data_IF_430056581458
#
_entry.id   IF_430056581458
#
_cell.length_a   1.000
_cell.length_b   1.000
_cell.length_c   1.000
_cell.angle_alpha   90.00
_cell.angle_beta   90.00
_cell.angle_gamma   90.00
#
_symmetry.space_group_name_H-M   'P 1'
#
loop_
_entity.id
_entity.type
_entity.pdbx_description
1 polymer ?
#
# COMPACT_ATOMS: atom_id res chain seq x y z
N UNK A 1 11.22 0.65 33.67
CA UNK A 1 11.11 1.16 32.69
C UNK A 1 10.13 2.13 32.23
N UNK A 2 10.22 3.02 31.28
CA UNK A 2 9.50 3.91 31.12
C UNK A 2 8.93 3.18 29.60
N UNK A 3 7.76 3.50 29.69
CA UNK A 3 6.84 2.79 28.23
C UNK A 3 7.66 3.96 26.73
N UNK A 4 8.22 3.20 25.89
CA UNK A 4 8.29 3.80 24.63
C UNK A 4 7.52 4.59 24.19
N UNK A 5 7.70 5.84 23.67
CA UNK A 5 6.81 6.74 22.99
C UNK A 5 6.61 6.67 21.88
N UNK A 6 5.46 6.26 21.31
CA UNK A 6 4.62 5.89 19.98
C UNK A 6 5.22 6.62 19.21
N UNK A 7 5.73 6.47 17.86
CA UNK A 7 5.87 8.17 16.92
C UNK A 7 5.39 7.74 15.66
N UNK A 8 4.71 8.78 14.68
CA UNK A 8 3.58 8.12 13.85
C UNK A 8 4.67 6.94 13.42
N UNK A 9 5.57 6.37 13.21
CA UNK A 9 6.18 5.52 12.21
C UNK A 9 6.04 4.09 12.55
N UNK A 10 5.90 4.06 14.21
CA UNK A 10 5.70 3.23 14.90
C UNK A 10 4.38 2.20 14.21
N UNK A 11 4.65 0.73 13.80
CA UNK A 11 3.49 0.07 13.58
C UNK A 11 3.13 -1.17 14.36
N UNK A 12 2.21 -1.65 15.23
CA UNK A 12 1.80 -3.13 15.38
C UNK A 12 2.25 -3.76 14.76
N UNK A 13 2.84 -5.70 14.82
CA UNK A 13 3.13 -6.47 14.44
C UNK A 13 2.57 -6.73 12.61
N UNK A 14 1.70 -7.22 12.93
CA UNK A 14 0.85 -7.57 11.45
C UNK A 14 1.03 -6.63 10.33
N UNK A 15 0.83 -5.10 10.47
CA UNK A 15 1.16 -4.21 9.40
C UNK A 15 2.68 -4.29 9.44
N UNK A 16 3.51 -3.88 10.39
CA UNK A 16 5.04 -3.65 9.73
C UNK A 16 5.52 -4.54 9.20
N UNK A 17 4.78 -6.49 9.64
CA UNK A 17 5.40 -7.50 9.06
C UNK A 17 5.11 -7.03 7.52
N UNK A 18 3.69 -6.46 7.24
CA UNK A 18 3.28 -6.76 5.79
C UNK A 18 4.07 -5.21 4.98
N UNK A 19 4.57 -4.62 5.64
CA UNK A 19 5.52 -3.56 5.05
C UNK A 19 6.45 -4.41 4.71
N UNK A 20 7.43 -5.00 5.37
CA UNK A 20 8.90 -5.55 5.50
C UNK A 20 8.84 -6.72 3.92
N UNK A 21 7.20 -7.29 4.42
CA UNK A 21 7.21 -8.10 3.12
C UNK A 21 7.10 -6.93 1.71
N UNK A 22 6.25 -5.84 1.79
CA UNK A 22 6.06 -5.48 0.81
C UNK A 22 7.83 -4.92 -0.28
N UNK A 23 8.50 -4.64 0.94
CA UNK A 23 9.51 -3.75 0.86
C UNK A 23 10.67 -5.15 0.15
N UNK A 24 10.28 -6.41 0.26
CA UNK A 24 10.85 -7.91 -0.13
C UNK A 24 10.47 -7.90 -1.62
N UNK A 25 9.20 -7.58 -1.49
CA UNK A 25 8.61 -7.75 -3.30
C UNK A 25 9.21 -6.84 -4.04
N UNK A 26 9.24 -5.80 -3.48
CA UNK A 26 9.83 -4.68 -3.96
C UNK A 26 11.29 -4.59 -4.62
N UNK A 27 12.02 -5.19 -3.58
CA UNK A 27 13.43 -5.26 -3.92
C UNK A 27 13.51 -6.58 -5.00
N UNK A 28 12.54 -7.63 -5.14
CA UNK A 28 13.00 -8.46 -6.04
C UNK A 28 12.63 -8.40 -7.48
N UNK A 29 11.73 -7.37 -7.17
CA UNK A 29 10.64 -6.93 -8.40
C UNK A 29 11.78 -5.91 -9.54
N UNK A 30 12.18 -5.55 -8.47
CA UNK A 30 13.43 -4.30 -8.84
C UNK A 30 14.89 -5.09 -9.64
N UNK A 31 15.29 -6.00 -9.15
CA UNK A 31 16.33 -6.87 -9.55
C UNK A 31 15.83 -7.83 -10.47
N UNK A 32 14.82 -8.17 -10.96
CA UNK A 32 14.38 -8.83 -11.70
C UNK A 32 14.52 -8.20 -13.10
N UNK A 33 14.06 -6.71 -12.95
CA UNK A 33 14.27 -5.72 -13.75
C UNK A 33 15.99 -5.32 -14.12
N UNK A 34 16.47 -5.82 -13.70
CA UNK A 34 18.30 -4.96 -13.68
C UNK A 34 18.33 -3.71 -13.47
N UNK A 35 17.37 -3.47 -12.44
CA UNK A 35 17.44 -1.97 -12.27
C UNK A 35 18.31 -1.82 -10.90
N UNK A 36 19.14 -1.16 -10.51
CA UNK A 36 19.77 -0.37 -8.95
C UNK A 36 18.91 0.19 -8.41
N UNK A 37 19.11 0.42 -7.61
CA UNK A 37 18.43 1.33 -6.08
C UNK A 37 18.68 2.74 -6.57
N UNK A 38 19.99 3.10 -7.26
CA UNK A 38 19.97 4.34 -7.68
C UNK A 38 19.12 4.83 -9.10
N UNK A 39 19.31 3.77 -9.77
CA UNK A 39 18.28 3.52 -10.80
C UNK A 39 17.10 3.57 -10.85
N UNK A 40 16.46 2.84 -9.73
CA UNK A 40 14.99 3.34 -9.69
C UNK A 40 14.37 4.82 -8.57
N UNK A 41 15.40 4.94 -7.98
CA UNK A 41 15.38 6.48 -7.21
C UNK A 41 15.23 7.43 -8.20
N UNK A 42 16.35 7.27 -9.47
CA UNK A 42 16.25 8.39 -10.35
C UNK A 42 15.04 8.58 -11.17
N UNK A 43 14.30 7.39 -11.83
CA UNK A 43 13.17 7.30 -12.33
C UNK A 43 12.30 7.67 -11.01
N UNK A 44 12.34 7.60 -9.76
CA UNK A 44 11.14 7.65 -9.45
C UNK A 44 11.17 9.31 -8.73
N UNK A 45 11.82 10.32 -9.06
CA UNK A 45 12.46 11.54 -8.40
C UNK A 45 12.51 11.20 -7.21
N UNK A 46 13.32 10.44 -6.29
CA UNK A 46 13.25 10.28 -5.12
C UNK A 46 14.93 9.90 -5.31
N UNK A 47 15.27 9.49 -3.77
CA UNK A 47 16.65 9.38 -3.18
C UNK A 47 17.04 7.68 -3.45
N UNK A 48 18.09 7.51 -3.30
CA UNK A 48 18.27 5.79 -3.18
C UNK A 48 18.52 5.82 -1.77
N UNK A 49 17.91 6.82 -0.73
CA UNK A 49 18.05 5.94 0.44
C UNK A 49 16.91 6.02 0.73
N UNK A 50 15.77 6.67 0.41
CA UNK A 50 14.23 6.60 -0.06
C UNK A 50 14.25 4.91 -0.43
N UNK A 51 14.57 4.90 -1.32
CA UNK A 51 14.14 3.62 -2.06
C UNK A 51 14.79 2.38 -1.22
N UNK A 52 15.70 2.30 -0.66
CA UNK A 52 16.56 1.56 0.32
C UNK A 52 15.52 1.57 1.24
N UNK A 53 15.01 2.68 2.28
CA UNK A 53 13.92 2.50 3.63
C UNK A 53 12.60 1.79 2.82
N UNK A 54 12.09 1.91 1.37
CA UNK A 54 11.12 1.51 1.05
C UNK A 54 11.11 -0.20 1.07
N UNK A 55 11.97 -0.36 0.78
CA UNK A 55 12.56 -1.71 0.74
C UNK A 55 12.82 -2.75 1.88
N UNK A 56 13.32 -2.07 2.57
CA UNK A 56 13.29 -2.39 4.03
C UNK A 56 12.02 -2.32 4.91
N UNK A 57 10.97 -2.15 4.34
CA UNK A 57 9.71 -1.81 5.08
C UNK A 57 9.57 -0.63 5.71
N UNK A 58 9.90 0.57 5.72
CA UNK A 58 9.89 1.73 6.41
C UNK A 58 9.05 2.41 6.28
N UNK A 59 7.99 2.38 6.84
CA UNK A 59 6.36 3.11 7.63
C UNK A 59 6.47 4.65 6.71
N UNK A 60 7.79 4.95 7.03
CA UNK A 60 7.67 6.91 6.94
C UNK A 60 7.45 7.09 5.12
N UNK A 61 7.75 6.39 4.29
CA UNK A 61 7.94 6.41 3.26
C UNK A 61 7.01 6.62 2.56
N UNK A 62 6.42 8.09 1.68
CA UNK A 62 5.40 8.24 1.64
C UNK A 62 4.80 7.48 0.10
N UNK A 63 3.44 7.68 0.21
CA UNK A 63 2.57 7.03 -0.88
C UNK A 63 2.88 7.56 -2.40
N UNK A 64 3.68 8.05 -2.59
CA UNK A 64 3.74 8.63 -3.62
C UNK A 64 5.06 8.46 -4.38
N UNK A 65 6.00 8.03 -3.29
CA UNK A 65 6.77 7.40 -4.10
C UNK A 65 6.36 6.21 -4.17
N UNK A 66 5.85 5.19 -3.26
CA UNK A 66 5.05 3.70 -3.50
C UNK A 66 4.54 3.48 -4.59
N UNK A 67 3.39 4.72 -5.28
CA UNK A 67 3.33 4.45 -6.37
C UNK A 67 3.91 4.41 -7.66
N UNK A 68 5.10 5.44 -7.82
CA UNK A 68 5.59 5.76 -8.83
C UNK A 68 6.36 4.70 -8.77
N UNK A 69 7.19 3.94 -7.60
CA UNK A 69 7.95 2.76 -7.51
C UNK A 69 7.26 1.86 -8.70
N UNK A 70 5.92 1.63 -7.92
CA UNK A 70 5.17 0.40 -8.73
C UNK A 70 4.98 0.43 -10.14
N UNK A 71 4.60 2.03 -10.34
CA UNK A 71 4.47 2.18 -11.79
C UNK A 71 5.40 1.72 -12.57
N UNK A 72 7.04 2.78 -12.20
CA UNK A 72 8.03 2.07 -13.01
C UNK A 72 7.94 0.73 -13.04
N UNK A 73 7.56 -0.06 -12.12
CA UNK A 73 7.61 -1.56 -12.27
C UNK A 73 6.80 -2.36 -12.88
N UNK A 74 5.56 -1.27 -12.99
CA UNK A 74 4.88 -1.81 -14.29
C UNK A 74 3.86 -2.44 -12.96
N UNK A 75 3.72 -2.55 -12.31
CA UNK A 75 2.96 -3.33 -10.82
C UNK A 75 1.85 -2.23 -10.21
N UNK A 76 1.43 -0.95 -11.44
CA UNK A 76 0.73 0.23 -9.98
C UNK A 76 -0.81 0.06 -10.16
N UNK A 77 -1.61 -1.49 -10.83
CA UNK A 77 -2.62 -1.66 -10.97
C UNK A 77 -2.73 -2.90 -9.44
N UNK A 78 -1.77 -3.53 -8.88
CA UNK A 78 -1.65 -4.12 -7.55
C UNK A 78 -2.19 -3.20 -6.41
N UNK A 79 -1.65 -1.65 -6.42
CA UNK A 79 -1.54 -0.68 -5.63
C UNK A 79 -3.53 -0.28 -5.65
N UNK A 80 -3.80 0.00 -6.70
CA UNK A 80 -5.13 0.37 -6.83
C UNK A 80 -6.12 -0.59 -6.60
N UNK A 81 -5.58 -1.88 -6.49
CA UNK A 81 -6.49 -3.02 -6.15
C UNK A 81 -6.75 -3.30 -4.44
N UNK A 82 -5.39 -2.66 -4.09
CA UNK A 82 -5.46 -2.80 -2.43
C UNK A 82 -7.21 -2.37 -1.81
N UNK A 83 -7.39 -3.02 -0.59
CA UNK A 83 -8.76 -3.13 0.12
C UNK A 83 -10.11 -2.74 -1.26
N UNK A 84 -10.10 -3.30 -2.34
CA UNK A 84 -11.28 -3.44 -3.10
C UNK A 84 -12.25 -4.39 -2.58
N UNK A 85 -13.06 -3.97 -3.31
CA UNK A 85 -14.28 -4.66 -2.52
C UNK A 85 -14.37 -6.01 -2.44
N UNK A 86 -13.54 -6.52 -3.98
CA UNK A 86 -12.94 -8.19 -4.63
C UNK A 86 -12.30 -8.63 -3.52
N UNK A 87 -11.58 -7.99 -2.73
CA UNK A 87 -9.99 -8.84 -1.75
C UNK A 87 -11.03 -8.59 -0.46
N UNK A 88 -12.15 -7.89 -0.50
CA UNK A 88 -13.15 -7.40 1.24
C UNK A 88 -14.20 -8.29 1.29
N UNK A 89 -13.89 -10.09 1.70
CA UNK A 89 -15.36 -10.55 2.03
C UNK A 89 -15.95 -10.48 2.95
N UNK A 90 -15.42 -9.54 3.86
CA UNK A 90 -16.57 -8.96 5.42
C UNK A 90 -17.17 -7.50 4.44
N UNK A 91 -16.57 -7.01 3.64
CA UNK A 91 -16.80 -5.55 3.09
C UNK A 91 -18.58 -6.04 2.50
N UNK A 92 -18.08 -7.36 1.49
CA UNK A 92 -19.12 -7.99 0.18
C UNK A 92 -19.77 -8.35 0.84
N UNK A 93 -19.85 -8.74 2.23
CA UNK A 93 -21.35 -9.38 3.08
C UNK A 93 -21.77 -8.33 3.66
N UNK A 94 -21.17 -7.07 4.06
CA UNK A 94 -21.89 -6.01 4.71
C UNK A 94 -22.70 -5.06 3.78
N UNK A 95 -21.86 -5.16 2.24
CA UNK A 95 -23.01 -4.57 1.17
C UNK A 95 -24.49 -5.15 1.17
N UNK A 96 -24.02 -6.48 0.89
CA UNK A 96 -25.28 -7.48 0.64
C UNK A 96 -26.46 -6.90 1.96
N UNK A 97 -26.04 -7.24 2.77
CA UNK A 97 -26.75 -6.99 4.29
C UNK A 97 -27.72 -5.79 4.30
N UNK A 98 -26.77 -4.68 3.71
CA UNK A 98 -26.97 -3.07 3.64
C UNK A 98 -28.06 -2.80 2.35
N UNK A 99 -28.02 -3.70 1.72
CA UNK A 99 -28.79 -3.30 0.20
C UNK A 99 -29.70 -3.23 0.83
N UNK A 100 -31.11 -1.85 0.03
CA UNK A 100 -32.03 -2.22 0.23
C UNK A 100 -32.60 -3.14 -0.40
N UNK A 101 -34.37 -3.97 0.03
CA UNK A 101 -34.74 -4.32 -0.77
C UNK A 101 -35.19 -3.85 -2.51
N UNK A 102 -35.53 -2.20 -2.18
CA UNK A 102 -35.60 -1.49 -3.49
C UNK A 102 -34.24 -0.83 -3.34
N UNK A 103 -33.50 -0.77 -4.77
CA UNK A 103 -32.33 0.05 -5.22
C UNK A 103 -33.11 1.30 -5.67
N UNK A 104 -32.56 2.39 -5.10
CA UNK A 104 -32.62 3.59 -5.24
C UNK A 104 -31.40 4.63 -5.47
N UNK A 105 -31.68 5.85 -6.00
CA UNK A 105 -30.50 6.52 -6.72
C UNK A 105 -29.68 6.73 -5.32
N UNK A 106 -30.74 7.01 -4.42
CA UNK A 106 -29.88 7.81 -2.74
C UNK A 106 -29.46 6.39 -2.13
N UNK A 107 -28.91 5.02 -3.12
CA UNK A 107 -28.77 3.84 -1.80
C UNK A 107 -27.25 3.88 -1.80
N UNK A 108 -26.65 4.98 -3.10
CA UNK A 108 -25.23 4.73 -3.44
C UNK A 108 -24.59 5.86 -2.72
N UNK A 109 -25.38 6.96 -2.38
CA UNK A 109 -25.12 8.19 -1.49
C UNK A 109 -24.76 7.66 0.11
N UNK A 110 -25.97 6.43 0.15
CA UNK A 110 -26.17 6.09 2.05
C UNK A 110 -24.61 5.28 2.24
N UNK A 111 -23.86 4.58 1.26
CA UNK A 111 -23.04 4.10 1.25
C UNK A 111 -21.12 4.45 1.10
N UNK A 112 -21.84 5.81 0.96
CA UNK A 112 -20.56 7.15 1.00
C UNK A 112 -20.39 7.62 2.27
N UNK A 113 -19.10 7.51 2.99
CA UNK A 113 -19.07 7.82 4.43
C UNK A 113 -18.02 8.91 4.57
#
# INVERSE_FOLDING_TARGET
MSPKKTSAHDLPGSPAANLERLGGNVRAARKLRALSMQDLAARTMTTRETIRRLENGHPGVSLRVLAHVLWVLQLDDQLGGMASLESDPVGRALAVSRLPRRVTAESSDDLDF
#
